data_IF_688510582419
#
_entry.id   IF_688510582419
#
_cell.length_a   1.000
_cell.length_b   1.000
_cell.length_c   1.000
_cell.angle_alpha   90.00
_cell.angle_beta   90.00
_cell.angle_gamma   90.00
#
_symmetry.space_group_name_H-M   'P 1'
#
loop_
_entity.id
_entity.type
_entity.pdbx_description
1 polymer ?
#
# COMPACT_ATOMS: atom_id res chain seq x y z
N UNK A 1 9.82 -2.84 1.54
CA UNK A 1 10.94 -3.72 1.12
C UNK A 1 10.60 -2.97 0.07
N UNK A 2 9.26 -3.22 -0.64
CA UNK A 2 9.49 -3.19 -2.17
C UNK A 2 9.71 -1.56 -2.80
N UNK A 3 10.11 -0.69 -2.27
CA UNK A 3 10.30 0.42 -2.67
C UNK A 3 11.83 0.63 -2.67
N UNK A 4 11.90 0.11 -1.89
CA UNK A 4 13.71 -0.12 -1.56
C UNK A 4 14.35 -0.65 -2.27
N UNK A 5 13.84 -1.85 -3.32
CA UNK A 5 14.34 -2.55 -4.27
C UNK A 5 14.47 -1.71 -5.65
N UNK A 6 13.26 -1.27 -6.01
CA UNK A 6 13.40 -0.21 -6.54
C UNK A 6 14.43 1.09 -6.91
N UNK A 7 14.46 1.54 -5.76
CA UNK A 7 15.48 2.08 -5.75
C UNK A 7 17.27 1.37 -5.80
N UNK A 8 17.40 0.66 -5.27
CA UNK A 8 18.58 -0.25 -5.23
C UNK A 8 18.50 -0.65 -6.61
N UNK A 9 17.55 -1.00 -7.25
CA UNK A 9 17.95 -1.75 -8.92
C UNK A 9 18.72 -0.13 -9.57
N UNK A 10 17.34 1.12 -9.59
CA UNK A 10 17.69 2.41 -10.25
C UNK A 10 19.00 2.66 -9.97
N UNK A 11 19.86 2.78 -8.70
CA UNK A 11 20.63 2.73 -8.65
C UNK A 11 22.05 2.06 -8.95
N UNK A 12 21.85 0.88 -8.95
CA UNK A 12 22.64 -0.09 -9.97
C UNK A 12 22.86 0.23 -11.10
N UNK A 13 21.61 0.48 -11.92
CA UNK A 13 21.86 0.51 -13.38
C UNK A 13 22.02 1.85 -13.47
N UNK A 14 22.03 2.64 -12.63
CA UNK A 14 22.38 4.42 -13.03
C UNK A 14 23.79 4.43 -13.14
N UNK A 15 24.36 3.47 -11.80
CA UNK A 15 25.99 3.61 -11.45
C UNK A 15 26.94 2.90 -12.96
N UNK A 16 26.37 1.79 -13.50
CA UNK A 16 26.76 1.08 -14.86
C UNK A 16 26.90 2.41 -15.85
N UNK A 17 25.67 2.54 -16.02
CA UNK A 17 25.21 3.73 -17.04
C UNK A 17 26.00 5.01 -17.47
N UNK A 18 26.24 5.15 -15.97
CA UNK A 18 27.18 6.72 -15.50
C UNK A 18 28.74 6.29 -16.02
N UNK A 19 29.48 4.88 -15.82
CA UNK A 19 30.21 4.33 -15.84
C UNK A 19 30.59 4.64 -17.44
N UNK A 20 29.84 4.17 -18.60
CA UNK A 20 30.32 4.32 -19.54
C UNK A 20 29.74 5.82 -20.21
N UNK A 21 28.87 6.33 -19.68
CA UNK A 21 28.71 7.43 -20.00
C UNK A 21 28.67 8.95 -19.13
N UNK A 22 29.98 9.44 -18.95
CA UNK A 22 30.18 10.34 -18.44
C UNK A 22 29.44 11.44 -18.79
N UNK A 23 29.06 11.89 -19.02
CA UNK A 23 28.29 13.32 -19.32
C UNK A 23 26.96 13.28 -18.95
N UNK A 24 26.54 12.56 -18.14
CA UNK A 24 24.90 12.02 -17.44
C UNK A 24 24.88 13.21 -16.66
N UNK A 25 23.88 14.22 -16.78
CA UNK A 25 23.92 15.10 -15.20
C UNK A 25 22.76 14.13 -13.77
N UNK A 26 23.07 14.71 -12.86
CA UNK A 26 23.82 15.97 -12.22
C UNK A 26 25.33 16.08 -11.86
N UNK A 27 25.48 15.13 -11.91
CA UNK A 27 27.41 15.03 -11.51
C UNK A 27 28.11 15.96 -11.77
N UNK A 28 28.02 15.78 -13.38
CA UNK A 28 28.75 17.32 -14.04
C UNK A 28 28.67 18.46 -13.72
N UNK A 29 26.94 18.85 -13.50
CA UNK A 29 26.64 20.42 -13.41
C UNK A 29 26.94 20.61 -11.85
N UNK A 30 26.78 19.91 -10.77
CA UNK A 30 27.32 19.92 -9.39
C UNK A 30 28.83 20.40 -9.77
N UNK A 31 29.67 19.69 -10.26
CA UNK A 31 31.01 20.46 -10.42
C UNK A 31 31.41 21.34 -11.58
N UNK A 32 30.79 22.15 -12.47
CA UNK A 32 30.62 23.12 -12.64
C UNK A 32 30.01 24.36 -12.62
N UNK A 33 29.27 23.91 -11.23
CA UNK A 33 28.18 25.12 -10.36
C UNK A 33 29.33 25.35 -9.05
N UNK A 34 29.82 24.43 -8.59
CA UNK A 34 30.73 24.57 -7.60
C UNK A 34 32.61 25.28 -7.94
N UNK A 35 32.89 25.25 -9.01
CA UNK A 35 34.21 25.32 -9.64
C UNK A 35 34.96 24.36 -9.16
N UNK A 36 34.89 23.37 -8.70
CA UNK A 36 35.57 22.51 -7.91
C UNK A 36 36.59 21.68 -9.08
N UNK A 37 38.03 21.86 -8.95
CA UNK A 37 38.93 21.14 -9.71
C UNK A 37 38.37 19.60 -9.77
N UNK A 38 38.96 19.41 -11.62
CA UNK A 38 38.39 18.06 -11.36
C UNK A 38 39.62 17.01 -11.50
N UNK A 39 39.80 16.00 -10.57
CA UNK A 39 41.02 15.16 -9.97
C UNK A 39 41.34 14.01 -11.00
N UNK A 40 41.95 13.53 -11.79
CA UNK A 40 41.70 12.63 -12.36
C UNK A 40 42.94 11.84 -12.14
N UNK A 41 42.85 11.56 -10.55
CA UNK A 41 43.46 10.25 -9.74
C UNK A 41 42.87 9.58 -9.92
N UNK A 42 43.50 8.14 -10.26
CA UNK A 42 42.92 6.82 -10.31
C UNK A 42 42.63 6.19 -9.09
N UNK A 43 41.03 5.95 -9.01
CA UNK A 43 41.12 4.74 -7.79
C UNK A 43 40.21 3.09 -9.23
N UNK A 44 40.88 2.57 -8.78
CA UNK A 44 40.17 1.10 -8.98
C UNK A 44 40.52 1.16 -10.83
N UNK A 45 41.36 1.91 -11.10
CA UNK A 45 41.62 2.34 -12.79
C UNK A 45 40.19 3.83 -12.92
N UNK A 46 39.41 3.60 -12.60
CA UNK A 46 38.75 5.23 -13.17
C UNK A 46 38.74 6.26 -12.22
N UNK A 47 38.70 7.32 -13.36
CA UNK A 47 39.19 8.75 -13.01
C UNK A 47 38.28 9.26 -11.49
N UNK A 48 38.77 9.66 -10.33
CA UNK A 48 37.78 9.75 -9.46
C UNK A 48 36.16 10.69 -9.47
N UNK A 49 36.61 11.69 -9.65
CA UNK A 49 35.85 12.36 -10.22
C UNK A 49 34.54 11.57 -11.22
N UNK A 50 34.73 10.78 -12.37
CA UNK A 50 33.76 10.05 -12.47
C UNK A 50 32.94 9.04 -11.48
N UNK A 51 33.76 8.45 -10.71
CA UNK A 51 33.22 7.31 -9.41
C UNK A 51 32.25 8.52 -8.48
N UNK A 52 32.61 9.56 -8.71
CA UNK A 52 31.46 10.56 -7.54
C UNK A 52 30.65 10.85 -8.24
N UNK A 53 31.00 11.30 -9.70
CA UNK A 53 29.52 11.47 -10.23
C UNK A 53 28.55 10.40 -10.81
N UNK A 54 28.77 8.94 -10.79
CA UNK A 54 27.82 8.00 -10.91
C UNK A 54 27.61 7.72 -9.53
N UNK A 55 28.05 8.07 -8.35
CA UNK A 55 27.11 7.84 -7.13
C UNK A 55 25.99 9.23 -7.21
N UNK A 56 26.51 10.03 -7.37
CA UNK A 56 25.81 11.52 -7.44
C UNK A 56 24.28 10.83 -8.56
N UNK A 57 24.83 10.58 -9.41
CA UNK A 57 23.39 10.28 -10.30
C UNK A 57 22.86 9.03 -9.95
N UNK A 58 23.70 7.97 -9.41
CA UNK A 58 22.67 7.00 -8.99
C UNK A 58 21.72 7.61 -7.63
N UNK A 59 22.13 7.98 -6.51
CA UNK A 59 21.49 8.36 -5.80
C UNK A 59 20.18 9.50 -5.85
N UNK A 60 20.59 10.60 -7.37
CA UNK A 60 20.05 11.36 -7.32
C UNK A 60 18.32 10.41 -8.13
N UNK A 61 18.74 9.71 -9.00
CA UNK A 61 17.70 9.47 -10.07
C UNK A 61 17.29 7.64 -9.29
N UNK A 62 17.98 7.20 -8.25
CA UNK A 62 16.97 6.16 -7.39
C UNK A 62 16.08 6.86 -6.50
N UNK A 63 16.38 8.34 -5.51
CA UNK A 63 15.79 8.84 -4.91
C UNK A 63 14.30 9.10 -5.82
N UNK A 64 14.53 9.93 -6.95
CA UNK A 64 13.42 10.19 -8.04
C UNK A 64 12.60 9.20 -8.19
N UNK A 65 13.07 8.21 -8.95
CA UNK A 65 12.36 6.70 -8.94
C UNK A 65 11.57 6.05 -8.03
N UNK A 66 12.30 5.84 -6.69
CA UNK A 66 11.49 5.78 -5.62
C UNK A 66 10.39 6.51 -5.11
N UNK A 67 10.59 7.93 -4.68
CA UNK A 67 9.13 8.81 -4.86
C UNK A 67 8.67 8.72 -5.60
N UNK A 68 8.55 8.52 -6.91
CA UNK A 68 7.61 8.41 -8.19
C UNK A 68 6.81 6.71 -7.78
N UNK A 69 7.61 6.02 -7.76
CA UNK A 69 6.89 4.61 -7.30
C UNK A 69 5.79 4.57 -6.26
N UNK A 70 6.34 5.68 -4.82
CA UNK A 70 5.67 5.33 -3.76
C UNK A 70 4.72 6.04 -3.82
N UNK A 71 4.83 7.23 -5.11
CA UNK A 71 2.90 8.25 -5.12
C UNK A 71 2.52 6.72 -5.94
N UNK A 72 3.13 6.25 -6.69
CA UNK A 72 2.29 5.85 -7.79
C UNK A 72 1.65 4.19 -7.28
N UNK A 73 2.27 4.09 -5.72
CA UNK A 73 1.75 2.71 -5.24
C UNK A 73 0.19 2.85 -4.26
N UNK A 74 0.31 4.73 -4.20
CA UNK A 74 -1.35 4.62 -3.11
C UNK A 74 -2.13 4.24 -3.76
N UNK A 75 -2.96 3.46 -3.37
CA UNK A 75 -3.90 3.04 -3.49
C UNK A 75 -4.92 3.97 -3.46
N UNK A 76 -5.57 4.53 -4.18
CA UNK A 76 -6.86 4.80 -4.50
C UNK A 76 -7.49 3.98 -3.64
N UNK A 77 -7.76 4.38 -2.46
CA UNK A 77 -8.37 4.60 -1.17
C UNK A 77 -9.87 4.90 -1.56
N UNK A 78 -10.43 4.92 -2.94
CA UNK A 78 -11.94 5.21 -2.54
C UNK A 78 -12.29 4.36 -0.98
N UNK A 79 -12.90 5.02 -0.12
CA UNK A 79 -13.01 4.07 1.16
C UNK A 79 -14.07 3.29 0.72
N UNK A 80 -14.18 2.31 0.23
CA UNK A 80 -15.00 1.39 0.51
C UNK A 80 -15.26 1.33 1.54
N UNK A 81 -15.74 2.16 2.54
CA UNK A 81 -16.59 1.58 4.00
C UNK A 81 -16.72 0.29 4.22
N UNK A 82 -16.78 -1.01 4.51
CA UNK A 82 -16.93 -2.33 4.23
C UNK A 82 -18.00 -1.74 5.44
N UNK A 83 -18.89 -1.45 5.07
CA UNK A 83 -20.98 -1.37 5.53
C UNK A 83 -20.72 -3.10 6.39
N UNK A 84 -20.43 -3.14 7.62
CA UNK A 84 -20.28 -4.04 8.55
C UNK A 84 -21.94 -3.47 9.05
N UNK A 85 -22.87 -4.13 8.27
CA UNK A 85 -24.01 -4.26 9.67
C UNK A 85 -24.42 -6.11 8.82
N UNK A 86 -24.02 -6.51 10.16
CA UNK A 86 -24.63 -7.93 9.73
C UNK A 86 -25.70 -7.61 10.70
N UNK A 87 -26.58 -8.64 9.77
CA UNK A 87 -28.23 -9.22 10.39
C UNK A 87 -28.53 -10.28 9.43
N UNK A 88 -27.69 -11.56 10.03
CA UNK A 88 -28.01 -12.76 8.68
C UNK A 88 -29.52 -13.14 9.32
N UNK A 89 -30.32 -12.96 7.74
CA UNK A 89 -31.39 -12.59 8.18
C UNK A 89 -32.20 -14.25 8.91
N UNK A 90 -31.74 -15.02 8.87
CA UNK A 90 -31.91 -16.56 8.83
C UNK A 90 -32.31 -17.08 10.27
N UNK A 91 -31.41 -16.37 11.48
CA UNK A 91 -31.98 -16.86 12.46
C UNK A 91 -32.92 -16.03 13.26
N UNK A 92 -33.70 -15.30 13.10
CA UNK A 92 -34.95 -14.72 13.08
C UNK A 92 -36.45 -15.40 12.93
N UNK A 93 -36.08 -15.85 11.64
CA UNK A 93 -36.76 -16.87 10.58
C UNK A 93 -37.46 -18.41 11.91
N UNK A 94 -36.77 -18.67 13.06
CA UNK A 94 -37.07 -20.20 13.52
C UNK A 94 -36.96 -19.49 15.31
N UNK A 95 -37.00 -18.37 15.68
CA UNK A 95 -37.20 -17.56 17.15
C UNK A 95 -38.62 -18.04 17.73
N UNK A 96 -38.59 -18.66 18.76
CA UNK A 96 -39.33 -18.90 19.50
C UNK A 96 -40.01 -18.03 20.73
N UNK A 97 -41.43 -18.14 21.07
CA UNK A 97 -42.03 -17.93 22.16
C UNK A 97 -42.79 -19.22 22.99
N UNK A 98 -43.06 -19.18 24.15
CA UNK A 98 -43.80 -19.96 25.05
C UNK A 98 -45.32 -18.87 25.03
N UNK A 99 -46.21 -19.54 25.16
CA UNK A 99 -47.61 -19.66 24.67
C UNK A 99 -47.78 -19.54 26.71
N UNK A 100 -48.72 -17.50 26.80
CA UNK A 100 -48.45 -17.22 27.88
C UNK A 100 -49.69 -17.92 29.08
N UNK A 101 -50.93 -18.81 28.56
CA UNK A 101 -51.93 -19.51 28.88
C UNK A 101 -51.39 -21.20 29.18
N UNK A 102 -50.95 -21.96 27.97
CA UNK A 102 -50.42 -23.41 28.56
C UNK A 102 -48.98 -23.64 28.00
N UNK A 103 -48.49 -22.95 27.91
CA UNK A 103 -46.83 -23.34 27.90
C UNK A 103 -45.98 -23.56 26.60
N UNK A 104 -47.12 -23.98 25.52
CA UNK A 104 -46.03 -24.54 24.33
C UNK A 104 -45.37 -23.74 23.95
N UNK A 105 -44.29 -24.17 23.13
CA UNK A 105 -43.48 -23.35 22.51
C UNK A 105 -44.47 -23.26 21.14
N UNK A 106 -44.23 -22.19 20.38
CA UNK A 106 -44.63 -21.25 19.58
C UNK A 106 -44.00 -20.06 18.70
N UNK A 107 -44.17 -20.11 17.77
CA UNK A 107 -43.50 -19.14 16.72
C UNK A 107 -43.80 -17.46 17.44
N UNK A 108 -42.61 -16.87 17.23
CA UNK A 108 -42.79 -15.48 17.51
C UNK A 108 -43.93 -14.55 16.86
N UNK A 109 -44.23 -14.76 15.87
CA UNK A 109 -45.39 -14.15 15.24
C UNK A 109 -46.70 -14.67 15.07
N UNK A 110 -46.55 -16.18 15.68
CA UNK A 110 -47.98 -16.56 16.05
C UNK A 110 -48.83 -15.60 17.11
N UNK A 111 -49.95 -15.19 16.38
CA UNK A 111 -50.90 -14.33 16.93
C UNK A 111 -51.86 -15.34 17.75
N UNK A 112 -51.93 -16.88 17.71
CA UNK A 112 -53.19 -17.38 18.55
C UNK A 112 -52.07 -18.92 18.39
N UNK A 113 -52.56 -19.56 19.89
CA UNK A 113 -51.58 -20.40 20.08
C UNK A 113 -52.74 -21.71 19.68
N UNK A 114 -51.51 -22.57 18.80
CA UNK A 114 -51.79 -23.81 18.28
C UNK A 114 -52.64 -25.04 19.16
N UNK A 115 -52.53 -25.10 20.00
CA UNK A 115 -52.60 -26.03 21.03
C UNK A 115 -54.00 -25.68 22.13
N UNK A 116 -54.03 -24.51 22.50
CA UNK A 116 -54.96 -24.02 23.05
C UNK A 116 -55.90 -23.09 22.92
N UNK A 117 -55.74 -22.28 21.51
CA UNK A 117 -56.33 -21.38 20.95
C UNK A 117 -56.27 -19.71 21.90
N UNK A 118 -55.75 -19.95 22.50
CA UNK A 118 -55.33 -18.39 23.05
C UNK A 118 -54.60 -17.27 22.37
N UNK A 119 -55.18 -16.30 22.07
CA UNK A 119 -54.68 -14.41 21.53
C UNK A 119 -53.24 -14.59 22.14
N UNK A 120 -51.91 -14.20 21.66
CA UNK A 120 -50.88 -14.35 22.06
C UNK A 120 -50.53 -12.59 21.68
N UNK A 121 -50.72 -11.69 22.44
CA UNK A 121 -50.36 -9.88 22.61
C UNK A 121 -49.20 -10.11 22.27
N UNK A 122 -48.80 -9.12 21.71
CA UNK A 122 -47.37 -8.23 21.10
C UNK A 122 -46.74 -7.83 22.51
#
# INVERSE_FOLDING_TARGET
MRGAIVFLAVFIIMLIVTLQYSSLPPGRMLYSLLNVPETTYPVLGFPATLLVCAVFNGVVYGIVAWLIYTIAERPRSVRAHPERVGAKPRERLYAKKFCINCGSEISLEARYCPKCGEAQQE
#
